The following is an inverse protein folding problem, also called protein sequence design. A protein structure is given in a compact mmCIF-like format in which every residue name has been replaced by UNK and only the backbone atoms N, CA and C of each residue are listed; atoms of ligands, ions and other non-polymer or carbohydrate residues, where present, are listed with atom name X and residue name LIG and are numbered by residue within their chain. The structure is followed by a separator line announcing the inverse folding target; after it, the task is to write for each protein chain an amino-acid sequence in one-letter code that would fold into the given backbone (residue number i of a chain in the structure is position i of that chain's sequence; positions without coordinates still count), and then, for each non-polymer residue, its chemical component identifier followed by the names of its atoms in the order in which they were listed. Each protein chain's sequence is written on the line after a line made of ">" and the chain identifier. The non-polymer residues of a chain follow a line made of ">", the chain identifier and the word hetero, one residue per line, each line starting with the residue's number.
data_IF_474307221232
#
_entry.id   IF_474307221232
#
_cell.length_a   1.000
_cell.length_b   1.000
_cell.length_c   1.000
_cell.angle_alpha   90.00
_cell.angle_beta   90.00
_cell.angle_gamma   90.00
#
_symmetry.space_group_name_H-M   'P 1'
#
loop_
_entity.id
_entity.type
_entity.pdbx_description
1 polymer ?
#
# COMPACT_ATOMS: atom_id res chain seq x y z
N UNK A 1 -6.65 -14.45 -11.90
CA UNK A 1 -6.55 -15.28 -11.60
C UNK A 1 -7.62 -15.44 -10.60
N UNK A 2 -7.62 -16.79 -11.02
CA UNK A 2 -9.12 -17.54 -10.01
C UNK A 2 -10.53 -16.49 -10.53
N UNK A 3 -11.23 -16.89 -11.16
CA UNK A 3 -13.05 -16.46 -11.73
C UNK A 3 -13.81 -18.09 -11.75
N UNK A 4 -15.06 -17.78 -11.24
CA UNK A 4 -15.72 -18.79 -10.65
C UNK A 4 -15.44 -19.30 -9.15
N UNK A 5 -16.52 -20.38 -9.28
CA UNK A 5 -16.36 -21.08 -7.78
C UNK A 5 -15.55 -22.04 -7.82
N UNK A 6 -14.45 -21.43 -6.90
CA UNK A 6 -12.73 -21.30 -6.35
C UNK A 6 -12.81 -22.57 -5.13
N UNK A 7 -12.65 -23.93 -4.92
CA UNK A 7 -12.44 -24.25 -3.63
C UNK A 7 -10.76 -23.76 -3.13
N UNK A 8 -10.65 -22.86 -2.32
CA UNK A 8 -9.23 -22.78 -1.68
C UNK A 8 -9.10 -23.34 -0.29
N UNK A 9 -7.61 -23.99 -0.45
CA UNK A 9 -7.33 -25.11 1.04
C UNK A 9 -5.75 -23.82 1.57
N UNK A 10 -6.06 -23.77 2.90
CA UNK A 10 -5.36 -23.26 3.77
C UNK A 10 -4.12 -24.03 3.85
N UNK A 11 -2.64 -24.45 3.26
CA UNK A 11 -1.50 -24.75 2.98
C UNK A 11 -1.28 -24.95 4.66
N UNK A 12 -1.80 -24.32 6.05
CA UNK A 12 -0.91 -24.48 7.37
C UNK A 12 -1.90 -25.65 8.15
N UNK A 13 -3.51 -25.50 7.96
CA UNK A 13 -4.33 -26.21 8.76
C UNK A 13 -5.25 -26.63 8.01
N UNK A 14 -5.37 -27.43 6.86
CA UNK A 14 -5.88 -27.47 5.68
C UNK A 14 -7.62 -27.06 5.69
N UNK A 15 -7.57 -26.03 6.28
CA UNK A 15 -9.10 -25.67 6.08
C UNK A 15 -9.73 -25.27 4.81
N UNK A 16 -11.15 -25.46 4.10
CA UNK A 16 -11.48 -25.48 3.48
C UNK A 16 -12.38 -24.18 2.90
N UNK A 17 -12.17 -23.28 2.25
CA UNK A 17 -12.97 -21.93 2.09
C UNK A 17 -13.62 -22.15 0.35
N UNK A 18 -14.60 -22.34 0.06
CA UNK A 18 -15.35 -22.14 -1.12
C UNK A 18 -15.43 -21.30 -1.35
N UNK A 19 -15.18 -20.04 -2.40
CA UNK A 19 -15.70 -18.56 -3.10
C UNK A 19 -16.76 -19.40 -4.41
N UNK A 20 -17.76 -19.05 -3.87
CA UNK A 20 -18.89 -19.34 -5.44
C UNK A 20 -18.53 -18.20 -6.42
N UNK A 21 -18.01 -17.03 -6.47
CA UNK A 21 -17.25 -16.48 -7.37
C UNK A 21 -15.80 -15.63 -6.71
N UNK A 22 -14.69 -16.01 -7.14
CA UNK A 22 -13.64 -16.25 -6.58
C UNK A 22 -12.89 -14.80 -6.90
N UNK A 23 -13.48 -14.10 -7.78
CA UNK A 23 -13.06 -13.07 -8.28
C UNK A 23 -13.55 -11.48 -7.36
N UNK A 24 -14.63 -11.73 -6.94
CA UNK A 24 -15.35 -10.84 -5.98
C UNK A 24 -14.69 -10.63 -4.93
N UNK A 25 -13.68 -11.73 -4.63
CA UNK A 25 -12.78 -11.14 -3.04
C UNK A 25 -11.55 -10.83 -3.22
N UNK A 26 -11.37 -11.02 -4.73
CA UNK A 26 -9.80 -10.22 -5.07
C UNK A 26 -10.66 -8.80 -5.42
N UNK A 27 -11.60 -8.88 -5.88
CA UNK A 27 -11.56 -7.22 -6.10
C UNK A 27 -12.24 -6.55 -4.92
N UNK A 28 -12.78 -6.86 -4.05
CA UNK A 28 -12.95 -6.58 -2.22
C UNK A 28 -12.00 -6.08 -1.95
N UNK A 29 -10.99 -7.18 -1.75
CA UNK A 29 -9.86 -7.03 -0.85
C UNK A 29 -8.58 -5.57 -1.54
N UNK A 30 -9.13 -5.31 -3.27
CA UNK A 30 -8.26 -4.41 -3.71
C UNK A 30 -9.25 -2.77 -3.25
N UNK A 31 -10.40 -2.87 -2.78
CA UNK A 31 -11.13 -1.88 -2.44
C UNK A 31 -11.00 -1.79 -1.20
N UNK A 32 -11.02 -2.70 -0.13
CA UNK A 32 -10.42 -2.11 1.02
C UNK A 32 -9.33 -2.17 1.36
N UNK A 33 -7.93 -2.28 0.67
CA UNK A 33 -6.44 -2.23 0.28
C UNK A 33 -6.49 -1.08 -0.12
N UNK A 34 -7.51 -0.46 -0.83
CA UNK A 34 -7.02 1.49 -1.45
C UNK A 34 -7.77 2.16 -0.09
N UNK A 35 -8.67 1.82 0.24
CA UNK A 35 -9.89 3.06 1.05
C UNK A 35 -8.64 2.86 2.45
N UNK A 36 -7.63 1.93 3.34
CA UNK A 36 -7.30 1.91 3.63
C UNK A 36 -5.83 3.05 3.80
N UNK A 37 -5.02 2.75 2.47
CA UNK A 37 -3.88 3.52 2.21
C UNK A 37 -4.53 5.02 1.73
N UNK A 38 -5.63 5.46 1.76
CA UNK A 38 -6.09 6.50 1.36
C UNK A 38 -6.37 7.48 2.62
N UNK A 39 -6.90 6.52 3.78
CA UNK A 39 -6.92 7.10 5.18
C UNK A 39 -5.85 7.21 5.61
N UNK A 40 -4.59 6.81 5.52
CA UNK A 40 -3.60 6.78 5.87
C UNK A 40 -2.58 8.23 5.84
N UNK A 41 -3.37 8.43 3.86
CA UNK A 41 -2.66 9.48 3.25
C UNK A 41 -2.74 10.89 3.84
N UNK A 42 -3.92 10.72 3.88
CA UNK A 42 -4.89 11.64 4.35
C UNK A 42 -4.87 11.80 6.09
N UNK A 43 -4.08 11.37 6.81
CA UNK A 43 -4.05 11.14 8.21
C UNK A 43 -2.46 12.14 8.13
N UNK A 44 -1.37 11.40 7.52
CA UNK A 44 -0.50 12.46 7.11
C UNK A 44 -0.25 13.63 6.64
N UNK A 45 -1.31 14.05 5.83
CA UNK A 45 -1.63 15.48 5.42
C UNK A 45 -2.18 16.30 6.27
N UNK A 46 -3.16 15.88 7.19
CA UNK A 46 -3.37 16.67 8.31
C UNK A 46 -2.48 17.10 9.68
N UNK A 47 -1.06 15.79 9.42
CA UNK A 47 0.07 16.41 10.57
C UNK A 47 0.85 17.03 9.78
N UNK A 48 0.90 17.30 8.15
CA UNK A 48 2.05 18.10 7.84
C UNK A 48 2.78 16.62 7.39
N UNK A 49 2.44 15.57 7.46
CA UNK A 49 3.38 14.53 7.15
C UNK A 49 3.55 14.32 5.55
N UNK A 50 4.35 13.77 4.97
CA UNK A 50 4.52 13.24 3.66
C UNK A 50 4.13 11.64 3.88
N UNK A 51 3.80 10.74 2.81
CA UNK A 51 3.25 9.53 2.99
C UNK A 51 4.37 8.62 1.80
N UNK A 52 4.54 7.40 1.80
CA UNK A 52 5.47 7.01 0.85
C UNK A 52 5.31 5.06 1.09
N UNK A 53 5.15 4.64 0.38
CA UNK A 53 4.93 3.05 0.29
C UNK A 53 6.19 2.28 -0.46
N UNK A 54 6.49 0.88 -0.02
CA UNK A 54 7.61 0.27 -0.90
C UNK A 54 6.81 -0.84 -1.08
N UNK A 55 6.82 -1.42 -2.21
CA UNK A 55 5.87 -3.02 -2.56
C UNK A 55 7.44 -4.15 -2.44
N UNK A 56 7.30 -5.17 -1.45
CA UNK A 56 7.69 -6.27 -0.98
C UNK A 56 7.89 -6.83 -2.16
N UNK A 57 7.95 -6.75 -3.50
CA UNK A 57 8.15 -7.30 -4.53
C UNK A 57 8.99 -6.39 -5.09
N UNK A 58 9.89 -5.38 -4.51
CA UNK A 58 10.75 -3.98 -4.95
C UNK A 58 11.87 -4.93 -3.92
N UNK A 59 12.89 -3.96 -4.49
CA UNK A 59 14.05 -3.81 -3.57
C UNK A 59 13.91 -2.96 -2.47
N UNK A 60 14.15 -3.14 -0.79
CA UNK A 60 14.41 -2.53 -0.07
C UNK A 60 15.15 -1.15 -0.54
N UNK A 61 16.25 -0.74 -0.74
CA UNK A 61 17.17 -0.11 -1.52
C UNK A 61 16.47 1.05 -2.48
N UNK A 62 15.82 0.34 -3.37
CA UNK A 62 14.67 1.95 -4.11
C UNK A 62 14.14 3.14 -2.99
N UNK A 63 13.25 2.16 -2.31
CA UNK A 63 12.40 3.26 -1.39
C UNK A 63 13.47 3.50 -0.44
N UNK A 64 14.82 3.31 -0.37
CA UNK A 64 15.25 4.19 0.40
C UNK A 64 16.36 5.33 -0.31
N UNK A 65 16.44 4.81 -1.52
CA UNK A 65 16.73 6.31 -2.50
C UNK A 65 15.60 7.28 -2.73
N UNK A 66 14.80 6.84 -2.68
CA UNK A 66 13.42 7.70 -3.11
C UNK A 66 13.05 8.45 -1.70
N UNK A 67 12.89 8.17 -0.77
CA UNK A 67 13.12 8.94 0.66
C UNK A 67 14.18 9.55 0.78
N UNK A 68 15.40 9.50 0.47
CA UNK A 68 16.49 9.97 0.12
C UNK A 68 16.22 11.53 -0.25
N UNK A 69 16.27 11.01 -1.52
CA UNK A 69 15.68 12.57 -2.61
C UNK A 69 14.53 12.96 -2.43
N UNK A 70 13.65 12.53 -1.44
CA UNK A 70 13.10 13.67 -0.70
C UNK A 70 13.08 14.37 -0.13
N UNK A 71 13.99 13.64 0.78
CA UNK A 71 14.69 14.83 1.80
C UNK A 71 15.43 15.48 1.68
N UNK A 72 16.38 15.49 0.21
CA UNK A 72 17.23 16.81 -0.03
C UNK A 72 17.03 17.53 -0.87
N UNK A 73 15.78 17.40 -1.64
CA UNK A 73 14.75 18.09 -2.55
C UNK A 73 14.22 19.34 -1.09
N UNK A 74 13.20 18.81 -0.12
CA UNK A 74 12.83 19.31 1.06
C UNK A 74 13.87 20.58 1.57
N UNK A 75 14.99 19.85 1.74
CA UNK A 75 16.05 20.72 2.73
C UNK A 75 16.47 22.34 1.55
N UNK A 76 15.71 21.81 0.44
CA UNK A 76 16.39 23.24 -0.40
C UNK A 76 15.31 24.10 -0.56
N UNK A 77 14.32 23.86 -0.08
CA UNK A 77 12.69 24.95 0.20
C UNK A 77 12.60 25.17 1.68
N UNK A 78 13.09 24.71 2.53
CA UNK A 78 13.06 25.26 3.82
C UNK A 78 14.11 26.33 4.28
N UNK A 79 14.96 26.73 3.42
CA UNK A 79 15.33 27.94 3.54
C UNK A 79 15.00 29.01 3.15
N UNK A 80 13.50 29.29 2.31
CA UNK A 80 12.87 30.16 1.95
C UNK A 80 11.67 30.67 2.66
N UNK A 81 11.02 30.18 3.72
CA UNK A 81 10.42 31.26 4.57
C UNK A 81 11.17 31.62 5.78
N UNK A 82 10.97 32.84 5.66
CA UNK A 82 11.28 34.11 6.39
C UNK A 82 12.18 35.41 6.19
N UNK A 83 10.86 35.88 5.33
CA UNK A 83 10.91 37.41 5.96
C UNK A 83 9.91 38.01 4.84
#
# INVERSE_FOLDING_TARGET
>A
PYAGRTEFTDPETGDKLTAGRAETLGDDYRLLYIARRQELTDWCKRLGWSFTVNHTDRLASDALVRVHMAMTVDGSSAGRIRA
#
